data_IF_588534022270
#
_entry.id   IF_588534022270
#
_cell.length_a   1.000
_cell.length_b   1.000
_cell.length_c   1.000
_cell.angle_alpha   90.00
_cell.angle_beta   90.00
_cell.angle_gamma   90.00
#
_symmetry.space_group_name_H-M   'P 1'
#
loop_
_entity.id
_entity.type
_entity.pdbx_description
1 polymer ?
#
# COMPACT_ATOMS: atom_id res chain seq x y z
N UNK A 1 -8.49 14.18 -26.68
CA UNK A 1 -7.87 15.24 -25.87
C UNK A 1 -6.80 16.78 -26.83
N UNK A 2 -7.54 17.81 -27.10
CA UNK A 2 -6.57 18.63 -27.42
C UNK A 2 -5.11 18.40 -27.81
N UNK A 3 -4.72 18.30 -28.95
CA UNK A 3 -3.37 18.41 -29.75
C UNK A 3 -2.56 19.60 -28.98
N UNK A 4 -3.00 20.63 -28.24
CA UNK A 4 -2.14 21.57 -27.68
C UNK A 4 -1.76 21.51 -26.28
N UNK A 5 -2.39 19.88 -25.65
CA UNK A 5 -1.05 19.80 -24.56
C UNK A 5 0.01 18.53 -24.96
N UNK A 6 -0.30 18.13 -26.30
CA UNK A 6 0.48 16.78 -26.59
C UNK A 6 2.32 17.36 -26.30
N UNK A 7 2.27 19.03 -27.05
CA UNK A 7 3.70 19.29 -27.35
C UNK A 7 4.52 19.95 -25.60
N UNK A 8 3.40 19.95 -24.67
CA UNK A 8 4.05 20.38 -23.81
C UNK A 8 4.67 19.27 -22.61
N UNK A 9 4.24 18.15 -23.27
CA UNK A 9 4.52 17.05 -22.12
C UNK A 9 6.29 16.98 -21.90
N UNK A 10 6.48 16.24 -20.92
CA UNK A 10 7.89 16.09 -20.39
C UNK A 10 8.16 14.95 -21.21
N UNK A 11 9.75 14.65 -21.33
CA UNK A 11 10.04 13.88 -22.36
C UNK A 11 9.60 12.44 -21.55
N UNK A 12 9.42 12.25 -19.98
CA UNK A 12 8.99 11.36 -19.06
C UNK A 12 7.83 10.69 -19.29
N UNK A 13 6.59 11.98 -19.25
CA UNK A 13 5.52 11.87 -19.66
C UNK A 13 5.38 11.54 -21.02
N UNK A 14 5.60 11.67 -22.18
CA UNK A 14 5.86 11.51 -23.71
C UNK A 14 6.01 9.69 -23.79
N UNK A 15 6.96 9.63 -22.90
CA UNK A 15 7.76 8.42 -23.43
C UNK A 15 7.06 6.74 -22.05
N UNK A 16 5.88 7.58 -21.17
CA UNK A 16 5.35 6.77 -20.65
C UNK A 16 4.14 5.68 -21.17
N UNK A 17 4.24 4.81 -21.12
CA UNK A 17 3.06 3.63 -21.81
C UNK A 17 2.44 3.03 -21.06
N UNK A 18 1.06 2.81 -21.01
CA UNK A 18 -0.06 2.32 -20.22
C UNK A 18 0.70 0.45 -19.91
N UNK A 19 0.46 -0.47 -19.13
CA UNK A 19 0.61 -1.22 -18.25
C UNK A 19 -0.18 -2.25 -19.57
N UNK A 20 0.66 -3.23 -20.01
CA UNK A 20 -0.24 -4.51 -21.16
C UNK A 20 -1.22 -5.08 -20.12
N UNK A 21 -1.04 -5.33 -18.87
CA UNK A 21 -2.19 -5.91 -17.62
C UNK A 21 -2.99 -4.82 -17.57
N UNK A 22 -3.09 -3.75 -17.72
CA UNK A 22 -4.42 -2.92 -17.47
C UNK A 22 -5.75 -3.52 -18.89
N UNK A 23 -5.23 -3.41 -19.74
CA UNK A 23 -6.11 -3.96 -20.96
C UNK A 23 -6.94 -5.41 -20.53
N UNK A 24 -5.94 -6.22 -20.17
CA UNK A 24 -6.33 -7.62 -19.42
C UNK A 24 -7.68 -7.74 -18.48
N UNK A 25 -7.18 -6.81 -17.82
CA UNK A 25 -8.25 -6.18 -16.40
C UNK A 25 -9.58 -6.25 -17.19
N UNK A 26 -10.07 -5.87 -18.23
CA UNK A 26 -11.16 -5.84 -18.73
C UNK A 26 -12.08 -7.20 -19.31
N UNK A 27 -10.96 -7.87 -20.05
CA UNK A 27 -11.26 -9.07 -20.10
C UNK A 27 -11.78 -10.52 -18.85
N UNK A 28 -10.77 -9.82 -17.74
CA UNK A 28 -10.87 -10.81 -16.85
C UNK A 28 -11.62 -10.59 -15.70
N UNK A 29 -13.08 -9.66 -16.19
CA UNK A 29 -14.05 -9.24 -15.42
C UNK A 29 -15.54 -9.77 -16.23
N UNK A 30 -15.30 -10.08 -17.44
CA UNK A 30 -15.99 -10.80 -18.06
C UNK A 30 -17.46 -11.79 -17.30
N UNK A 31 -18.68 -11.97 -17.41
CA UNK A 31 -19.23 -12.97 -16.72
C UNK A 31 -19.37 -14.40 -17.07
N UNK A 32 -18.75 -15.32 -16.53
CA UNK A 32 -18.55 -16.76 -16.85
C UNK A 32 -16.38 -16.93 -17.26
N UNK A 33 -16.11 -16.03 -17.13
CA UNK A 33 -14.08 -15.96 -17.44
C UNK A 33 -13.97 -16.49 -16.20
N UNK A 34 -12.93 -17.42 -15.74
CA UNK A 34 -12.51 -18.00 -14.67
C UNK A 34 -11.22 -17.48 -15.09
N UNK A 35 -10.16 -16.17 -14.67
CA UNK A 35 -9.46 -15.89 -14.61
C UNK A 35 -8.23 -16.65 -13.73
N UNK A 36 -6.89 -16.90 -14.27
CA UNK A 36 -5.81 -17.25 -13.50
C UNK A 36 -4.43 -16.36 -13.60
N UNK A 37 -4.64 -14.98 -14.35
CA UNK A 37 -3.93 -13.89 -15.64
C UNK A 37 -3.40 -13.12 -14.18
N UNK A 38 -4.84 -12.21 -13.66
CA UNK A 38 -4.49 -11.20 -12.55
C UNK A 38 -4.30 -12.32 -11.12
N UNK A 39 -3.01 -10.84 -10.57
CA UNK A 39 -2.58 -11.44 -9.25
C UNK A 39 -3.71 -10.57 -8.30
N UNK A 40 -5.07 -11.18 -8.50
CA UNK A 40 -6.21 -10.22 -7.64
C UNK A 40 -6.55 -11.48 -6.64
N UNK A 41 -5.51 -10.75 -4.89
CA UNK A 41 -6.65 -11.61 -4.13
C UNK A 41 -7.98 -11.82 -4.35
N UNK A 42 -8.56 -12.92 -3.17
CA UNK A 42 -10.25 -13.48 -3.59
C UNK A 42 -10.93 -12.55 -2.69
N UNK A 43 -12.12 -11.64 -2.77
CA UNK A 43 -12.44 -10.98 -1.88
C UNK A 43 -13.02 -11.28 -0.83
N UNK A 44 -13.16 -12.45 -0.99
CA UNK A 44 -13.72 -13.55 0.77
C UNK A 44 -12.47 -12.99 1.77
N UNK A 45 -11.11 -13.16 1.09
CA UNK A 45 -10.16 -12.81 2.31
C UNK A 45 -9.96 -11.28 2.36
N UNK A 46 -10.51 -10.46 2.35
CA UNK A 46 -10.51 -9.17 2.54
C UNK A 46 -10.73 -9.18 4.30
N UNK A 47 -10.32 -8.71 5.19
CA UNK A 47 -10.39 -8.52 6.45
C UNK A 47 -11.17 -7.53 7.21
N UNK A 48 -12.29 -7.44 6.41
CA UNK A 48 -12.94 -6.16 5.96
C UNK A 48 -13.57 -5.99 7.60
N UNK A 49 -13.94 -7.24 8.80
CA UNK A 49 -14.56 -6.81 9.84
C UNK A 49 -13.36 -6.52 10.91
N UNK A 50 -12.12 -6.76 10.76
CA UNK A 50 -10.84 -6.29 11.21
C UNK A 50 -10.56 -4.74 11.41
N UNK A 51 -10.29 -4.51 9.86
CA UNK A 51 -11.04 -3.02 9.84
C UNK A 51 -11.77 -2.27 10.49
N UNK A 52 -13.03 -2.79 10.68
CA UNK A 52 -14.25 -1.90 11.05
C UNK A 52 -13.37 -1.75 12.59
N UNK A 53 -13.27 -3.15 13.07
CA UNK A 53 -12.78 -3.25 14.98
C UNK A 53 -11.41 -2.24 14.65
N UNK A 54 -10.52 -2.18 14.18
CA UNK A 54 -9.60 -0.57 13.76
C UNK A 54 -9.92 0.94 13.69
N UNK A 55 -11.07 0.80 12.96
CA UNK A 55 -11.64 2.31 12.87
C UNK A 55 -12.66 3.00 14.31
N UNK A 56 -12.66 2.25 15.25
CA UNK A 56 -12.73 2.46 16.49
C UNK A 56 -12.49 3.29 17.07
N UNK A 57 -10.43 3.25 17.38
CA UNK A 57 -10.07 4.29 17.87
C UNK A 57 -9.85 5.61 17.26
N UNK A 58 -10.61 5.70 15.74
CA UNK A 58 -10.53 7.38 15.80
C UNK A 58 -11.15 8.38 16.33
N UNK A 59 -12.25 7.17 16.96
CA UNK A 59 -13.33 8.35 17.75
C UNK A 59 -12.69 8.40 18.99
N UNK A 60 -11.74 7.57 19.67
CA UNK A 60 -10.89 7.64 20.85
C UNK A 60 -9.95 8.63 20.96
N UNK A 61 -9.35 8.41 19.69
CA UNK A 61 -7.59 8.91 19.54
C UNK A 61 -7.47 9.44 18.32
N UNK A 62 -8.15 9.72 17.22
CA UNK A 62 -8.34 10.25 16.06
C UNK A 62 -7.42 11.30 15.66
N UNK A 63 -7.83 12.76 17.09
CA UNK A 63 -7.13 14.00 16.81
C UNK A 63 -5.68 13.57 16.58
N UNK A 64 -5.19 12.53 17.38
CA UNK A 64 -3.41 12.63 17.71
C UNK A 64 -3.06 11.71 16.87
N UNK A 65 -3.85 10.52 16.10
CA UNK A 65 -3.59 9.89 14.96
C UNK A 65 -3.23 10.16 13.56
N UNK A 66 -4.32 11.47 13.79
CA UNK A 66 -4.29 12.19 12.10
C UNK A 66 -2.81 13.59 12.01
N UNK A 67 -2.54 13.76 13.59
CA UNK A 67 -1.38 14.94 13.79
C UNK A 67 -0.28 14.41 12.92
N UNK A 68 0.19 15.50 12.68
CA UNK A 68 1.93 15.25 12.50
C UNK A 68 2.58 14.60 13.27
N UNK A 69 3.14 13.39 13.06
CA UNK A 69 3.82 12.27 14.37
C UNK A 69 5.46 12.58 14.04
N UNK A 70 6.41 12.03 14.33
CA UNK A 70 7.87 11.74 14.35
C UNK A 70 7.98 10.96 12.74
N UNK A 71 9.04 11.65 12.18
CA UNK A 71 9.32 11.18 10.84
C UNK A 71 10.06 9.71 10.36
N UNK A 72 10.52 8.84 11.96
CA UNK A 72 10.82 7.79 12.12
C UNK A 72 9.30 6.54 12.60
N UNK A 73 8.53 7.06 12.32
CA UNK A 73 7.57 6.31 12.52
C UNK A 73 6.85 6.37 14.07
N UNK A 74 5.27 5.74 14.17
CA UNK A 74 4.40 5.83 15.20
C UNK A 74 5.04 4.80 16.16
N UNK A 75 5.51 5.53 17.67
CA UNK A 75 6.17 4.34 17.96
C UNK A 75 5.57 3.05 18.69
N UNK A 76 4.14 3.17 19.30
CA UNK A 76 3.51 1.31 19.42
C UNK A 76 3.51 0.94 18.08
N UNK A 77 3.87 1.24 16.40
CA UNK A 77 3.48 0.12 15.60
C UNK A 77 4.93 -0.51 15.75
N UNK A 78 6.09 0.26 16.02
CA UNK A 78 7.10 -0.02 15.93
C UNK A 78 7.57 -1.36 16.95
N UNK A 79 6.83 -1.13 17.96
CA UNK A 79 7.12 -2.21 18.76
C UNK A 79 6.32 -3.36 18.73
N UNK A 80 5.18 -3.16 18.03
CA UNK A 80 3.97 -4.51 17.67
C UNK A 80 5.37 -5.05 16.42
N UNK A 81 5.41 -3.84 15.43
CA UNK A 81 6.06 -4.83 14.07
C UNK A 81 7.24 -5.89 15.18
N UNK A 82 8.23 -4.63 15.78
CA UNK A 82 9.57 -5.46 16.75
C UNK A 82 9.10 -7.02 17.38
N UNK A 83 8.42 -7.17 17.62
CA UNK A 83 7.71 -8.15 18.63
C UNK A 83 6.97 -9.63 17.39
N UNK A 84 6.26 -9.03 16.48
CA UNK A 84 5.60 -9.66 15.35
C UNK A 84 6.55 -10.27 14.64
N UNK A 85 7.81 -9.44 14.34
CA UNK A 85 8.60 -10.29 13.41
C UNK A 85 10.14 -10.87 14.12
N UNK A 86 10.28 -10.94 15.47
CA UNK A 86 11.17 -11.49 15.89
C UNK A 86 11.62 -13.29 15.73
N UNK A 87 10.06 -13.80 15.83
CA UNK A 87 9.84 -15.49 15.76
C UNK A 87 10.46 -16.16 14.15
N UNK A 88 10.15 -14.41 13.58
CA UNK A 88 10.89 -14.95 11.80
C UNK A 88 12.41 -14.45 11.53
N UNK A 89 12.64 -13.64 12.39
CA UNK A 89 14.38 -12.81 12.52
C UNK A 89 15.12 -13.41 13.32
N UNK A 90 14.56 -14.49 14.13
CA UNK A 90 15.47 -14.67 15.27
C UNK A 90 15.68 -14.09 16.21
N UNK A 91 15.68 -12.53 15.86
CA UNK A 91 15.62 -11.89 17.23
C UNK A 91 14.70 -10.32 17.14
N UNK A 92 14.77 -9.51 18.57
CA UNK A 92 14.31 -8.52 18.45
C UNK A 92 14.60 -7.20 17.80
N UNK A 93 14.33 -6.77 16.51
CA UNK A 93 14.81 -5.37 16.40
C UNK A 93 14.78 -4.64 17.38
N UNK A 94 15.45 -3.03 17.77
CA UNK A 94 15.44 -2.19 18.15
C UNK A 94 14.94 -1.24 17.87
N UNK A 95 13.75 -0.27 18.55
CA UNK A 95 13.40 0.93 18.33
C UNK A 95 13.86 1.98 16.98
N UNK A 96 15.13 1.93 17.54
CA UNK A 96 15.84 2.92 15.95
C UNK A 96 16.97 1.94 14.89
N UNK A 97 16.54 0.84 14.83
CA UNK A 97 16.74 -0.61 13.83
C UNK A 97 15.76 -0.44 12.87
N UNK A 98 14.50 0.65 13.22
CA UNK A 98 13.45 0.61 11.77
C UNK A 98 13.61 1.69 11.67
N UNK A 99 12.36 1.69 10.46
CA UNK A 99 12.06 2.98 9.67
C UNK A 99 10.91 2.65 9.15
N UNK A 100 9.47 3.38 9.40
CA UNK A 100 8.33 3.55 8.93
C UNK A 100 8.47 3.61 7.75
N UNK A 101 7.96 3.07 6.18
CA UNK A 101 8.03 3.39 5.05
C UNK A 101 6.71 3.25 4.54
N UNK A 102 6.26 4.15 3.37
CA UNK A 102 5.08 4.09 2.79
C UNK A 102 5.07 2.72 1.87
N UNK A 103 6.01 1.90 1.27
CA UNK A 103 5.82 0.53 1.23
C UNK A 103 7.10 0.53 0.15
N UNK A 104 7.85 -0.35 -0.01
CA UNK A 104 8.51 -1.25 -0.65
C UNK A 104 9.69 -0.37 -1.85
N UNK A 105 8.77 0.27 -2.44
CA UNK A 105 9.36 0.95 -3.41
C UNK A 105 9.85 2.66 -2.97
N UNK A 106 9.17 2.93 -1.80
CA UNK A 106 9.87 3.88 -1.26
C UNK A 106 11.43 3.48 -0.63
N UNK A 107 11.01 2.59 -0.17
CA UNK A 107 12.45 2.11 0.60
C UNK A 107 13.79 1.98 -0.41
N UNK A 108 13.56 1.73 -1.93
CA UNK A 108 14.28 1.71 -2.60
C UNK A 108 14.82 2.78 -3.70
N UNK A 109 13.95 4.00 -3.36
CA UNK A 109 13.87 5.12 -3.77
C UNK A 109 14.93 6.20 -3.20
#
# INVERSE_FOLDING_TARGET
MSRIWQDNFSFMAKNNRPSPIREMLAVIKQPGMISFAGGMPAPEVFPVDQFYEGVHILKDQGKDLLQYGTTEGYPPLKEFLASWTAPRMGRKVGPDEMLITTGSQQALD
#
